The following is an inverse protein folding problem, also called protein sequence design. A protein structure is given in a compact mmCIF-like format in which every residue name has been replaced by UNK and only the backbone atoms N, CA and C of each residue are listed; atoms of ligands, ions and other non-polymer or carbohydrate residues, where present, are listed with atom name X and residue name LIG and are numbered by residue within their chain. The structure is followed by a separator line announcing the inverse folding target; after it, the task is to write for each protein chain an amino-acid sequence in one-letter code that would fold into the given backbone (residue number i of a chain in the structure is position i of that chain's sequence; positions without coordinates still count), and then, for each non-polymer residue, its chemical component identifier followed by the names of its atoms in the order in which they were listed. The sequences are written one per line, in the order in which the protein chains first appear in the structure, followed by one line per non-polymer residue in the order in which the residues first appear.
data_IF_404685195163
#
_entry.id   IF_404685195163
#
_cell.length_a   1.000
_cell.length_b   1.000
_cell.length_c   1.000
_cell.angle_alpha   90.00
_cell.angle_beta   90.00
_cell.angle_gamma   90.00
#
_symmetry.space_group_name_H-M   'P 1'
#
loop_
_entity.id
_entity.type
_entity.pdbx_description
1 polymer ?
#
# COMPACT_ATOMS: atom_id res chain seq x y z
N UNK A 1 -1.49 21.23 -8.73
CA UNK A 1 -1.81 19.98 -8.08
C UNK A 1 -0.90 19.57 -7.23
N UNK A 2 -1.24 18.63 -6.08
CA UNK A 2 -0.19 18.24 -5.18
C UNK A 2 0.31 17.02 -6.02
N UNK A 3 0.55 16.34 -5.62
CA UNK A 3 0.96 14.91 -6.43
C UNK A 3 0.45 13.79 -5.25
N UNK A 4 -0.33 12.70 -6.34
CA UNK A 4 -1.11 11.39 -5.85
C UNK A 4 0.06 11.21 -4.88
N UNK A 5 -0.42 10.88 -3.92
CA UNK A 5 0.27 9.46 -2.54
C UNK A 5 0.05 8.03 -2.82
N UNK A 6 1.02 7.92 -2.37
CA UNK A 6 1.09 6.56 -2.49
C UNK A 6 0.15 5.29 -1.61
N UNK A 7 0.05 6.00 -1.07
CA UNK A 7 -1.16 5.59 0.50
C UNK A 7 -1.76 6.70 0.99
N UNK A 8 -2.57 6.14 1.36
CA UNK A 8 -3.80 6.87 2.21
C UNK A 8 -4.25 7.23 3.54
N UNK A 9 -2.43 7.10 3.83
CA UNK A 9 -2.22 6.92 5.58
C UNK A 9 -2.72 8.75 5.89
N UNK A 10 -2.50 9.87 5.73
CA UNK A 10 -3.05 11.29 5.94
C UNK A 10 -4.63 11.23 5.35
N UNK A 11 -4.98 10.76 4.68
CA UNK A 11 -6.58 10.51 4.71
C UNK A 11 -6.87 10.46 5.31
N UNK A 12 -6.41 8.83 5.80
CA UNK A 12 -7.20 8.29 7.14
C UNK A 12 -7.06 9.12 8.73
N UNK A 13 -5.81 9.88 8.58
CA UNK A 13 -5.38 10.71 9.86
C UNK A 13 -6.42 11.90 9.81
N UNK A 14 -6.76 12.29 8.74
CA UNK A 14 -7.79 13.69 8.27
C UNK A 14 -8.99 13.27 8.81
N UNK A 15 -9.73 11.97 8.87
CA UNK A 15 -10.51 11.43 9.26
C UNK A 15 -11.28 11.47 10.98
N UNK A 16 -9.87 11.93 11.91
CA UNK A 16 -9.59 12.01 13.00
C UNK A 16 -9.95 13.29 13.49
N UNK A 17 -10.18 13.45 14.58
CA UNK A 17 -10.63 15.16 15.12
C UNK A 17 -8.84 15.66 15.58
N UNK A 18 -8.80 17.17 15.92
CA UNK A 18 -7.44 17.79 15.82
C UNK A 18 -6.80 16.67 17.45
N UNK A 19 -7.54 16.55 18.39
CA UNK A 19 -6.77 15.86 19.23
C UNK A 19 -6.61 14.50 19.22
N UNK A 20 -7.66 13.46 18.73
CA UNK A 20 -7.28 12.19 18.27
C UNK A 20 -5.84 12.07 17.09
N UNK A 21 -6.16 12.88 16.47
CA UNK A 21 -4.28 13.69 15.08
C UNK A 21 -3.42 13.67 15.53
N UNK A 22 -3.66 14.12 16.51
CA UNK A 22 -2.34 14.55 17.60
C UNK A 22 -1.51 13.77 18.56
N UNK A 23 -2.95 12.86 18.90
CA UNK A 23 -2.53 11.51 19.61
C UNK A 23 -2.33 10.36 18.91
N UNK A 24 -2.74 10.17 17.81
CA UNK A 24 -2.53 9.15 16.49
C UNK A 24 -1.43 9.27 15.90
N UNK A 25 -0.43 10.61 15.96
CA UNK A 25 1.22 10.61 15.26
C UNK A 25 1.90 10.30 15.92
N UNK A 26 1.52 10.60 17.44
CA UNK A 26 2.90 9.84 18.98
C UNK A 26 2.56 8.65 19.13
N UNK A 27 1.28 7.74 18.77
CA UNK A 27 0.78 6.31 19.28
C UNK A 27 1.40 5.37 18.09
N UNK A 28 0.93 6.00 16.90
CA UNK A 28 1.05 5.04 15.81
C UNK A 28 2.80 4.87 15.76
N UNK A 29 3.79 5.50 15.81
CA UNK A 29 5.37 5.60 15.45
C UNK A 29 5.89 4.63 16.93
N UNK A 30 5.07 4.82 17.84
CA UNK A 30 5.58 4.29 18.89
C UNK A 30 5.03 3.00 18.91
N UNK A 31 3.67 2.34 18.19
CA UNK A 31 3.14 1.40 18.24
C UNK A 31 3.61 -0.10 17.19
N UNK A 32 4.51 1.39 15.94
CA UNK A 32 5.12 0.29 15.20
C UNK A 32 6.56 -0.10 15.03
N UNK A 33 7.20 0.66 16.31
CA UNK A 33 8.61 1.34 16.96
C UNK A 33 9.58 1.61 15.63
N UNK A 34 8.62 2.78 15.43
CA UNK A 34 9.68 3.58 14.28
C UNK A 34 9.69 4.58 14.45
N UNK A 35 10.61 6.21 14.31
CA UNK A 35 10.76 7.01 14.72
C UNK A 35 9.97 7.78 14.16
N UNK A 36 9.21 9.20 14.69
CA UNK A 36 8.48 10.08 14.17
C UNK A 36 8.66 10.14 12.67
N UNK A 37 9.78 10.81 12.46
CA UNK A 37 10.03 11.45 10.96
C UNK A 37 9.68 10.48 9.89
N UNK A 38 10.10 9.05 10.24
CA UNK A 38 9.85 8.04 9.49
C UNK A 38 8.21 7.76 8.72
N UNK A 39 7.53 8.06 10.41
CA UNK A 39 5.77 7.91 10.27
C UNK A 39 5.38 9.26 9.48
N UNK A 40 6.21 10.39 9.49
CA UNK A 40 6.15 11.41 8.89
C UNK A 40 6.06 11.27 6.86
N UNK A 41 7.38 10.71 6.45
CA UNK A 41 7.95 10.63 5.59
C UNK A 41 6.51 9.62 4.74
N UNK A 42 5.95 8.60 5.38
CA UNK A 42 5.28 7.43 4.91
C UNK A 42 3.87 8.17 4.80
N UNK A 43 3.53 9.39 5.48
CA UNK A 43 2.15 10.12 5.08
C UNK A 43 2.20 11.02 3.41
N UNK A 44 3.60 11.17 3.17
CA UNK A 44 3.86 11.97 2.12
C UNK A 44 4.54 11.63 0.92
N UNK A 45 4.75 9.83 0.83
CA UNK A 45 5.24 9.38 0.13
C UNK A 45 4.63 9.38 -1.17
N UNK A 46 5.14 10.15 -2.57
CA UNK A 46 4.83 10.33 -3.96
C UNK A 46 4.36 8.68 -4.55
N UNK A 47 3.06 8.65 -5.54
CA UNK A 47 3.02 7.37 -5.64
C UNK A 47 4.11 7.14 -7.38
N UNK A 48 5.47 8.18 -7.89
CA UNK A 48 5.71 8.38 -8.35
C UNK A 48 7.57 7.56 -8.40
N UNK A 49 7.60 7.61 -6.56
CA UNK A 49 8.95 8.01 -5.72
C UNK A 49 9.12 5.96 -5.95
N UNK A 50 10.65 6.02 -5.50
CA UNK A 50 10.90 4.93 -5.61
C UNK A 50 10.80 4.47 -4.37
N UNK A 51 10.96 5.03 -2.96
CA UNK A 51 10.79 4.97 -1.86
C UNK A 51 9.64 4.48 -1.73
N UNK A 52 9.45 3.15 -0.66
CA UNK A 52 8.30 2.77 -0.16
C UNK A 52 8.30 2.19 2.01
N UNK A 53 6.87 1.86 1.60
CA UNK A 53 6.52 1.40 3.34
C UNK A 53 6.93 -0.14 3.10
N UNK A 54 7.47 -0.49 4.08
CA UNK A 54 7.99 -2.46 3.61
C UNK A 54 6.56 -3.06 4.24
N UNK A 55 6.40 -3.45 3.37
CA UNK A 55 5.18 -4.41 3.62
C UNK A 55 4.27 -4.71 4.98
N UNK A 56 5.13 -5.19 5.77
CA UNK A 56 4.81 -5.68 7.08
C UNK A 56 4.17 -4.39 7.81
N UNK A 57 4.97 -3.15 7.80
CA UNK A 57 4.65 -2.22 8.15
C UNK A 57 3.01 -1.52 7.54
N UNK A 58 3.35 -2.21 6.34
CA UNK A 58 1.80 -1.35 5.87
C UNK A 58 0.47 -2.23 6.07
N UNK A 59 0.84 -3.77 6.42
CA UNK A 59 -0.35 -4.52 7.21
C UNK A 59 -0.62 -3.87 8.54
N UNK A 60 0.89 -3.62 9.20
CA UNK A 60 0.15 -3.07 10.80
C UNK A 60 -0.76 -1.48 10.78
N UNK A 61 -0.29 -0.56 9.38
CA UNK A 61 -1.00 0.48 9.60
C UNK A 61 -2.20 0.03 9.00
N UNK A 62 -2.92 -0.63 8.42
CA UNK A 62 -4.00 -1.57 7.30
C UNK A 62 -4.71 -1.65 8.79
N UNK A 63 -4.19 -2.94 9.74
CA UNK A 63 -5.13 -3.26 11.06
C UNK A 63 -5.39 -2.05 11.68
N UNK A 64 -4.27 -0.97 12.18
CA UNK A 64 -4.69 0.00 13.17
C UNK A 64 -5.58 0.96 12.33
N UNK A 65 -6.19 1.07 11.43
CA UNK A 65 -7.11 2.04 10.57
C UNK A 65 -8.21 1.25 10.38
N UNK A 66 -8.29 -0.14 10.44
CA UNK A 66 -9.48 -0.98 10.41
C UNK A 66 -9.93 -1.31 9.14
N UNK A 67 -8.82 -1.03 8.19
CA UNK A 67 -8.47 -0.74 7.07
C UNK A 67 -8.33 -2.62 6.33
N UNK A 68 -8.51 -3.37 5.37
CA UNK A 68 -8.53 -4.48 4.87
C UNK A 68 -6.98 -4.53 4.01
N UNK A 69 -6.82 -5.73 3.44
CA UNK A 69 -5.81 -6.20 3.06
C UNK A 69 -5.46 -5.36 1.88
N UNK A 70 -4.29 -4.75 1.24
CA UNK A 70 -4.27 -3.83 0.48
C UNK A 70 -4.97 -2.41 0.13
N UNK A 71 -5.97 -2.19 1.05
CA UNK A 71 -6.93 -1.11 1.21
C UNK A 71 -5.86 0.23 1.43
N UNK A 72 -4.78 0.24 1.71
CA UNK A 72 -4.29 1.55 2.39
C UNK A 72 -3.36 1.92 1.18
N UNK A 73 -2.98 0.99 0.11
CA UNK A 73 -2.66 2.09 -0.94
C UNK A 73 -3.54 2.57 -1.91
N UNK A 74 -3.30 3.53 -2.36
CA UNK A 74 -3.47 4.54 -3.73
C UNK A 74 -3.64 4.06 -4.67
N UNK A 75 -3.43 2.95 -5.41
CA UNK A 75 -3.16 2.32 -6.50
C UNK A 75 -3.54 1.01 -6.45
N UNK A 76 -4.53 0.71 -7.67
CA UNK A 76 -4.83 -0.64 -7.61
C UNK A 76 -3.78 -1.51 -7.74
N UNK A 77 -4.38 -2.50 -7.30
CA UNK A 77 -3.09 -3.88 -7.52
C UNK A 77 -3.66 -4.59 -7.71
N UNK A 78 -3.07 -5.16 -9.11
CA UNK A 78 -4.06 -5.86 -10.05
C UNK A 78 -3.03 -7.78 -9.83
N UNK A 79 -4.30 -8.14 -9.17
CA UNK A 79 -3.71 -9.83 -8.75
C UNK A 79 -4.00 -10.58 -9.71
N UNK A 80 -3.13 -11.45 -11.08
CA UNK A 80 -3.75 -12.62 -11.35
C UNK A 80 -3.46 -13.84 -10.11
N UNK A 81 -4.78 -14.58 -10.80
CA UNK A 81 -4.34 -16.01 -9.60
C UNK A 81 -3.26 -16.65 -10.36
N UNK A 82 -2.31 -17.60 -9.49
CA UNK A 82 -1.41 -18.53 -10.17
C UNK A 82 -2.13 -19.33 -11.14
N UNK A 83 -3.63 -19.98 -11.19
CA UNK A 83 -4.21 -20.73 -12.12
C UNK A 83 -4.16 -19.69 -13.29
N UNK A 84 -4.98 -18.32 -13.55
CA UNK A 84 -4.90 -17.64 -14.79
C UNK A 84 -3.88 -17.38 -15.10
N UNK A 85 -2.62 -17.49 -14.34
CA UNK A 85 -1.44 -17.27 -14.74
C UNK A 85 -0.93 -18.57 -15.79
N UNK A 86 -0.72 -19.80 -15.25
CA UNK A 86 -0.84 -21.16 -15.94
C UNK A 86 -1.84 -21.04 -17.01
N UNK A 87 -2.83 -20.64 -17.70
CA UNK A 87 -4.06 -20.93 -18.26
C UNK A 87 -3.59 -20.03 -18.98
N UNK A 88 -3.04 -18.79 -19.29
CA UNK A 88 -1.86 -17.93 -19.91
C UNK A 88 -1.37 -18.35 -20.64
N UNK A 89 0.00 -18.81 -20.07
CA UNK A 89 1.10 -19.36 -20.74
C UNK A 89 0.88 -20.65 -21.38
N UNK A 90 0.21 -21.49 -21.04
CA UNK A 90 -0.32 -23.06 -21.84
C UNK A 90 -1.15 -22.21 -23.29
N UNK A 91 -1.71 -20.79 -23.03
CA UNK A 91 -2.48 -21.05 -24.37
C UNK A 91 -1.10 -20.16 -25.45
N UNK A 92 -0.12 -19.61 -24.77
CA UNK A 92 0.46 -19.03 -25.64
C UNK A 92 1.48 -20.09 -26.12
N UNK A 93 2.08 -21.35 -25.43
CA UNK A 93 2.73 -22.15 -25.97
C UNK A 93 2.19 -22.75 -26.86
N UNK A 94 1.02 -23.55 -27.00
CA UNK A 94 0.05 -23.82 -27.76
C UNK A 94 -0.04 -23.19 -29.47
N UNK A 95 0.33 -21.43 -29.63
CA UNK A 95 0.36 -21.28 -31.00
C UNK A 95 1.97 -21.29 -31.35
N UNK A 96 3.01 -21.44 -30.94
CA UNK A 96 3.95 -22.21 -31.72
C UNK A 96 4.16 -23.69 -32.15
N UNK A 97 3.67 -24.25 -31.65
CA UNK A 97 3.66 -25.58 -31.80
C UNK A 97 2.38 -26.28 -33.26
N UNK A 98 2.18 -24.93 -33.68
CA UNK A 98 1.56 -25.21 -35.20
C UNK A 98 1.90 -24.39 -36.47
N UNK A 99 3.31 -24.28 -36.18
CA UNK A 99 3.72 -23.50 -37.06
C UNK A 99 4.87 -24.08 -37.82
N UNK A 100 5.12 -25.49 -37.80
CA UNK A 100 6.19 -26.36 -38.02
C UNK A 100 5.62 -27.54 -39.46
#
# INVERSE_FOLDING_TARGET
MEEPRKYKIEEEMNKLNLKNYKAASRVIPKHLKIAFNTFHNYRKLPVSGKADIPYATVRLLEGVFGLKDGELANYPIEMKTLDTLIREEARCQGEDEKKI
#
